data_IF_404298777477
#
_entry.id   IF_404298777477
#
_cell.length_a   1.000
_cell.length_b   1.000
_cell.length_c   1.000
_cell.angle_alpha   90.00
_cell.angle_beta   90.00
_cell.angle_gamma   90.00
#
_symmetry.space_group_name_H-M   'P 1'
#
loop_
_entity.id
_entity.type
_entity.pdbx_description
1 polymer ?
#
# COMPACT_ATOMS: atom_id res chain seq x y z
N UNK A 1 -1.49 -3.92 26.43
CA UNK A 1 -0.98 -2.99 25.05
C UNK A 1 0.11 -2.56 25.60
N UNK A 2 1.43 -2.28 24.92
CA UNK A 2 2.49 -1.73 24.49
C UNK A 2 2.49 -1.24 23.15
N UNK A 3 3.53 -0.04 23.39
CA UNK A 3 3.94 0.57 21.88
C UNK A 3 5.36 1.29 22.26
N UNK A 4 6.05 0.94 21.15
CA UNK A 4 7.75 1.34 20.17
C UNK A 4 7.29 2.33 19.31
N UNK A 5 8.18 3.13 19.10
CA UNK A 5 8.50 4.59 18.14
C UNK A 5 9.33 3.06 17.23
N UNK A 6 8.83 3.28 15.87
CA UNK A 6 9.76 2.69 14.92
C UNK A 6 10.92 3.57 14.41
N UNK A 7 10.38 5.14 14.08
CA UNK A 7 11.42 6.17 13.49
C UNK A 7 11.01 7.66 14.76
N UNK A 8 11.97 8.36 14.17
CA UNK A 8 11.52 9.83 15.05
C UNK A 8 10.40 10.64 14.71
N UNK A 9 10.26 10.24 13.24
CA UNK A 9 9.07 11.03 12.40
C UNK A 9 8.05 10.09 12.53
N UNK A 10 8.07 9.10 12.32
CA UNK A 10 6.63 8.06 11.59
C UNK A 10 6.64 7.07 12.59
N UNK A 11 5.97 6.33 12.01
CA UNK A 11 5.77 4.35 12.65
C UNK A 11 5.74 4.70 13.90
N UNK A 12 4.66 3.52 14.79
CA UNK A 12 4.36 2.95 16.36
C UNK A 12 3.98 1.52 16.13
N UNK A 13 5.42 0.76 16.77
CA UNK A 13 4.64 -0.80 16.56
C UNK A 13 3.95 -0.89 18.03
N UNK A 14 2.89 -1.83 17.93
CA UNK A 14 1.50 -1.52 18.66
C UNK A 14 1.59 -3.13 19.08
N UNK A 15 1.71 -4.00 20.20
CA UNK A 15 1.48 -5.34 20.79
C UNK A 15 0.59 -5.36 21.78
N UNK A 16 -0.47 -6.25 21.52
CA UNK A 16 -1.09 -6.83 22.92
C UNK A 16 -2.27 -6.44 22.74
N UNK A 17 -2.70 -5.38 21.17
CA UNK A 17 -4.15 -5.43 21.29
C UNK A 17 -4.16 -6.68 20.02
N UNK A 18 -5.61 -6.95 19.71
CA UNK A 18 -6.07 -7.91 19.32
C UNK A 18 -7.08 -7.16 18.56
N UNK A 19 -6.56 -7.36 17.23
CA UNK A 19 -7.29 -6.59 15.92
C UNK A 19 -8.53 -7.47 15.31
N UNK A 20 -8.74 -8.21 15.92
CA UNK A 20 -10.26 -9.48 15.53
C UNK A 20 -11.33 -8.86 16.26
N UNK A 21 -11.00 -8.32 17.12
CA UNK A 21 -12.37 -8.14 18.15
C UNK A 21 -12.37 -6.62 19.05
N UNK A 22 -11.61 -5.83 17.83
CA UNK A 22 -11.08 -4.34 18.36
C UNK A 22 -12.77 -3.31 18.42
N UNK A 23 -13.12 -2.87 19.77
CA UNK A 23 -14.67 -2.40 20.08
C UNK A 23 -14.49 -0.88 19.39
N UNK A 24 -15.08 -0.58 19.57
CA UNK A 24 -15.39 1.26 19.23
C UNK A 24 -13.89 1.84 19.45
N UNK A 25 -13.88 2.51 20.63
CA UNK A 25 -13.13 2.92 22.01
C UNK A 25 -11.79 2.59 21.49
N UNK A 26 -11.37 1.34 21.70
CA UNK A 26 -10.06 0.86 21.02
C UNK A 26 -9.62 1.23 19.37
N UNK A 27 -10.93 1.31 18.76
CA UNK A 27 -10.44 2.06 17.13
C UNK A 27 -10.80 3.18 17.21
N UNK A 28 -10.86 3.93 17.23
CA UNK A 28 -10.84 5.46 17.82
C UNK A 28 -9.34 5.94 17.89
N UNK A 29 -9.13 5.22 19.25
CA UNK A 29 -7.55 5.14 19.63
C UNK A 29 -6.81 5.04 18.47
N UNK A 30 -6.32 3.36 18.01
CA UNK A 30 -5.75 3.28 16.88
C UNK A 30 -6.22 4.41 15.54
N UNK A 31 -7.00 4.89 14.98
CA UNK A 31 -7.46 5.96 14.49
C UNK A 31 -6.07 7.06 14.78
N UNK A 32 -6.06 7.56 15.93
CA UNK A 32 -5.56 8.80 16.56
C UNK A 32 -3.80 8.23 16.09
N UNK A 33 -3.44 6.96 16.31
CA UNK A 33 -2.32 6.52 16.62
C UNK A 33 -1.58 6.34 14.99
N UNK A 34 -3.07 6.16 14.09
CA UNK A 34 -2.39 6.37 12.52
C UNK A 34 -2.04 7.69 11.78
N UNK A 35 -3.36 8.43 12.62
CA UNK A 35 -2.98 9.71 12.07
C UNK A 35 -1.86 10.77 12.34
N UNK A 36 -1.32 9.98 13.94
CA UNK A 36 0.02 11.05 14.77
C UNK A 36 1.26 9.97 13.78
N UNK A 37 1.33 8.72 13.76
CA UNK A 37 2.13 8.30 13.11
C UNK A 37 2.42 7.55 11.92
N UNK A 38 1.59 7.75 11.17
CA UNK A 38 1.61 7.59 9.31
C UNK A 38 1.67 6.19 9.05
N UNK A 39 2.21 5.01 10.13
CA UNK A 39 2.39 3.80 9.77
C UNK A 39 2.18 3.26 11.58
N UNK A 40 1.38 1.95 11.33
CA UNK A 40 1.32 0.84 12.72
C UNK A 40 1.85 -0.57 12.05
N UNK A 41 2.34 -0.53 13.15
CA UNK A 41 3.17 -2.59 12.98
C UNK A 41 2.59 -3.01 13.96
N UNK A 42 1.99 -3.67 13.57
CA UNK A 42 1.45 -5.02 14.68
C UNK A 42 1.50 -6.27 14.50
N UNK A 43 2.45 -6.79 15.87
CA UNK A 43 3.10 -8.10 15.79
C UNK A 43 2.02 -8.93 16.17
N UNK A 44 2.16 -10.30 16.06
CA UNK A 44 1.81 -11.57 16.62
C UNK A 44 -0.22 -11.34 16.13
N UNK A 45 -0.82 -10.76 15.25
CA UNK A 45 -1.97 -10.92 14.71
C UNK A 45 -2.00 -12.62 13.74
N UNK A 46 -3.09 -12.86 14.15
CA UNK A 46 -3.69 -13.94 13.32
C UNK A 46 -5.48 -13.87 12.49
N UNK A 47 -5.16 -13.05 11.72
CA UNK A 47 -6.33 -12.60 10.86
C UNK A 47 -7.03 -13.59 10.25
N UNK A 48 -8.32 -13.91 10.39
CA UNK A 48 -8.30 -14.38 9.04
C UNK A 48 -8.92 -13.38 7.78
N UNK A 49 -9.16 -13.92 6.43
CA UNK A 49 -9.66 -13.03 5.50
C UNK A 49 -10.80 -12.22 5.39
N UNK A 50 -11.67 -12.44 6.18
CA UNK A 50 -12.87 -11.85 6.90
C UNK A 50 -13.19 -10.69 7.56
N UNK A 51 -12.13 -10.85 8.76
CA UNK A 51 -11.41 -10.30 9.95
C UNK A 51 -10.62 -9.21 9.33
N UNK A 52 -9.74 -9.43 8.08
CA UNK A 52 -9.11 -8.35 7.36
C UNK A 52 -9.55 -7.58 6.87
N UNK A 53 -10.91 -7.80 6.10
CA UNK A 53 -11.90 -7.15 5.61
C UNK A 53 -12.14 -6.20 6.46
N UNK A 54 -13.11 -6.74 7.49
CA UNK A 54 -14.19 -6.10 8.15
C UNK A 54 -13.26 -5.41 9.35
N UNK A 55 -11.89 -5.37 9.36
CA UNK A 55 -10.88 -4.20 9.66
C UNK A 55 -11.24 -2.89 9.15
N UNK A 56 -10.23 -3.45 7.54
CA UNK A 56 -10.66 -2.53 6.56
C UNK A 56 -11.82 -1.45 6.47
N UNK A 57 -13.16 -2.17 6.62
CA UNK A 57 -14.28 -1.72 6.78
C UNK A 57 -14.21 -0.81 7.26
N UNK A 58 -13.72 -0.66 9.06
CA UNK A 58 -13.44 0.57 9.94
C UNK A 58 -13.02 1.60 9.47
N UNK A 59 -12.03 1.79 8.43
CA UNK A 59 -11.36 2.38 7.82
C UNK A 59 -11.97 3.66 6.52
N UNK A 60 -12.66 2.49 6.09
CA UNK A 60 -13.49 2.80 4.60
C UNK A 60 -14.02 1.96 4.22
N UNK A 61 -14.28 2.21 2.59
CA UNK A 61 -14.86 0.92 1.36
C UNK A 61 -13.15 0.12 1.10
N UNK A 62 -13.17 -0.36 1.20
CA UNK A 62 -11.71 -1.20 0.97
C UNK A 62 -11.83 -1.43 -0.49
N UNK A 63 -11.01 -1.36 -1.88
CA UNK A 63 -10.88 -0.96 -3.06
C UNK A 63 -10.67 -2.64 -3.54
N UNK A 64 -11.35 -2.83 -4.46
CA UNK A 64 -10.66 -4.32 -5.18
C UNK A 64 -9.39 -4.11 -6.25
N UNK A 65 -8.57 -4.66 -5.90
CA UNK A 65 -7.23 -4.93 -6.91
C UNK A 65 -7.26 -5.11 -8.04
N UNK A 66 -6.48 -4.47 -8.99
CA UNK A 66 -6.89 -4.09 -10.42
C UNK A 66 -6.46 -6.04 -11.07
N UNK A 67 -6.22 -6.64 -10.36
CA UNK A 67 -5.42 -7.86 -11.27
C UNK A 67 -6.50 -9.56 -10.74
N UNK A 68 -7.11 -9.21 -11.06
CA UNK A 68 -8.65 -10.25 -9.90
C UNK A 68 -7.73 -11.93 -10.04
N UNK A 69 -7.22 -12.02 -11.13
CA UNK A 69 -6.02 -13.79 -10.62
C UNK A 69 -5.46 -13.73 -9.34
N UNK A 70 -5.21 -12.28 -8.81
CA UNK A 70 -4.24 -12.75 -7.61
C UNK A 70 -5.41 -12.31 -6.34
N UNK A 71 -7.04 -11.90 -6.86
CA UNK A 71 -7.30 -11.72 -5.54
C UNK A 71 -8.06 -13.24 -5.13
N UNK A 72 -8.50 -12.74 -3.87
CA UNK A 72 -8.88 -14.09 -2.79
C UNK A 72 -10.72 -14.05 -3.10
N UNK A 73 -10.62 -15.24 -3.57
CA UNK A 73 -12.06 -15.43 -3.82
C UNK A 73 -13.66 -15.53 -3.24
N UNK A 74 -13.58 -15.30 -2.37
CA UNK A 74 -15.02 -15.06 -1.33
C UNK A 74 -14.45 -13.40 -1.08
N UNK A 75 -13.18 -13.36 -1.25
CA UNK A 75 -12.52 -11.61 -0.25
C UNK A 75 -11.81 -11.19 -1.22
N UNK A 76 -12.53 -10.49 -2.64
CA UNK A 76 -11.88 -9.71 -3.58
C UNK A 76 -11.16 -9.05 -3.16
N UNK A 77 -11.40 -8.04 -2.23
CA UNK A 77 -10.60 -7.00 -1.66
C UNK A 77 -8.95 -7.23 -1.49
N UNK A 78 -8.91 -8.10 -1.19
CA UNK A 78 -7.42 -9.07 -0.42
C UNK A 78 -7.08 -9.41 -1.88
N UNK A 79 -5.88 -8.73 -2.34
CA UNK A 79 -4.78 -9.76 -3.50
C UNK A 79 -3.44 -10.41 -2.41
N UNK A 80 -3.13 -11.28 -3.12
CA UNK A 80 -1.81 -11.88 -2.81
C UNK A 80 -0.88 -11.52 -3.38
N UNK A 81 0.28 -10.99 -2.29
CA UNK A 81 1.76 -10.46 -3.09
C UNK A 81 2.57 -11.52 -2.73
N UNK A 82 3.46 -11.81 -3.01
CA UNK A 82 4.40 -12.93 -2.83
C UNK A 82 5.28 -13.25 -4.26
N UNK A 83 6.51 -14.48 -4.46
CA UNK A 83 6.31 -14.88 -5.60
C UNK A 83 6.28 -16.61 -5.45
N UNK A 84 5.39 -17.07 -4.58
CA UNK A 84 4.34 -18.28 -4.78
C UNK A 84 4.02 -19.02 -6.04
N UNK A 85 4.53 -19.81 -6.44
CA UNK A 85 3.94 -20.55 -7.81
C UNK A 85 3.35 -21.95 -7.42
N UNK A 86 2.36 -22.39 -8.37
CA UNK A 86 1.91 -24.20 -8.25
C UNK A 86 2.54 -24.60 -9.10
N UNK A 87 2.61 -25.62 -8.51
CA UNK A 87 3.05 -27.22 -9.27
C UNK A 87 3.31 -27.07 -10.93
N UNK A 88 2.72 -26.33 -11.56
CA UNK A 88 2.49 -26.11 -12.77
C UNK A 88 3.44 -25.03 -13.30
N UNK A 89 4.40 -24.30 -12.21
CA UNK A 89 5.34 -23.08 -12.08
C UNK A 89 4.28 -21.69 -12.88
N UNK A 90 3.04 -21.79 -12.46
CA UNK A 90 2.42 -20.34 -12.47
C UNK A 90 1.96 -19.58 -11.86
N UNK A 91 2.53 -18.28 -11.33
CA UNK A 91 2.50 -17.03 -10.30
C UNK A 91 1.01 -17.39 -10.00
N UNK A 92 1.22 -17.76 -8.35
CA UNK A 92 -0.18 -17.54 -7.65
C UNK A 92 -0.43 -16.35 -6.39
N UNK A 93 0.78 -15.92 -6.79
CA UNK A 93 0.77 -14.00 -6.42
C UNK A 93 1.23 -13.03 -7.50
N UNK A 94 0.64 -11.86 -7.21
CA UNK A 94 1.93 -10.84 -7.72
C UNK A 94 2.81 -10.46 -6.94
N UNK A 95 3.96 -10.65 -8.10
CA UNK A 95 5.16 -10.40 -7.52
C UNK A 95 5.80 -9.20 -8.46
N UNK A 96 6.13 -8.09 -8.59
CA UNK A 96 7.16 -6.82 -9.25
C UNK A 96 8.30 -7.48 -9.04
N UNK A 97 8.85 -7.81 -10.26
CA UNK A 97 10.08 -8.34 -10.61
C UNK A 97 11.19 -6.91 -11.14
N UNK A 98 10.69 -5.98 -11.09
CA UNK A 98 11.31 -4.50 -11.44
C UNK A 98 12.15 -4.04 -10.34
N UNK A 99 11.56 -4.42 -9.19
CA UNK A 99 12.34 -3.82 -7.82
C UNK A 99 11.93 -3.02 -7.39
N UNK A 100 11.14 -2.68 -6.23
CA UNK A 100 11.00 -2.02 -5.30
C UNK A 100 10.88 -0.59 -5.24
N UNK A 101 10.30 0.16 -6.39
CA UNK A 101 10.60 1.55 -6.61
C UNK A 101 9.63 2.26 -5.45
N UNK A 102 10.45 3.74 -5.31
CA UNK A 102 9.79 4.13 -4.43
C UNK A 102 8.11 4.69 -4.85
N UNK A 103 7.06 4.48 -3.73
CA UNK A 103 5.89 4.86 -4.64
C UNK A 103 4.91 5.30 -3.54
N UNK A 104 3.75 5.91 -3.65
CA UNK A 104 2.30 5.72 -3.07
C UNK A 104 1.25 4.76 -3.64
N UNK A 105 0.78 4.05 -3.39
CA UNK A 105 -0.39 2.89 -3.63
C UNK A 105 -1.83 3.88 -4.21
N UNK A 106 -2.00 3.66 -5.20
CA UNK A 106 -3.21 4.47 -6.09
C UNK A 106 -2.78 5.91 -6.35
N UNK A 107 -1.39 6.35 -6.38
CA UNK A 107 -1.04 7.46 -7.08
C UNK A 107 -1.83 7.83 -8.38
N UNK A 108 -2.41 8.92 -8.37
CA UNK A 108 -3.36 9.30 -9.39
C UNK A 108 -4.27 8.59 -10.24
N UNK A 109 -4.80 7.80 -8.94
CA UNK A 109 -6.63 7.35 -8.97
C UNK A 109 -7.24 8.49 -8.39
N UNK A 110 -8.24 8.47 -9.20
CA UNK A 110 -9.30 9.71 -9.18
C UNK A 110 -9.73 9.68 -7.57
N UNK A 111 -9.59 8.51 -6.71
CA UNK A 111 -9.86 8.04 -5.33
C UNK A 111 -8.71 7.76 -4.76
N UNK A 112 -7.65 8.36 -4.10
CA UNK A 112 -6.90 7.98 -3.33
C UNK A 112 -6.80 7.14 -2.15
N UNK A 113 -6.20 5.98 -2.01
CA UNK A 113 -6.40 5.21 -1.00
C UNK A 113 -5.97 6.37 0.67
N UNK A 114 -6.73 5.88 1.23
CA UNK A 114 -6.74 6.77 2.80
C UNK A 114 -5.79 6.00 3.60
N UNK A 115 -5.71 4.29 3.52
CA UNK A 115 -4.89 3.31 4.06
C UNK A 115 -4.53 2.36 3.68
N UNK A 116 -3.22 1.67 3.22
CA UNK A 116 -3.20 0.25 2.99
C UNK A 116 -2.25 -0.61 4.05
N UNK A 117 -3.46 -1.67 3.55
CA UNK A 117 -2.81 -2.93 4.80
C UNK A 117 -2.23 -3.68 4.05
N UNK A 118 -0.92 -4.32 4.79
CA UNK A 118 -0.13 -5.25 4.70
C UNK A 118 -0.30 -6.52 5.53
N UNK A 119 -0.96 -7.66 5.55
CA UNK A 119 -0.31 -8.68 6.17
C UNK A 119 0.45 -10.14 5.48
N UNK A 120 0.98 -9.96 6.59
CA UNK A 120 2.59 -11.15 6.23
C UNK A 120 1.94 -12.58 6.71
N UNK A 121 2.07 -13.59 5.75
CA UNK A 121 0.97 -14.74 5.56
C UNK A 121 2.37 -15.93 5.81
N UNK A 122 3.54 -15.34 5.05
CA UNK A 122 4.43 -16.05 4.70
C UNK A 122 5.84 -15.20 4.78
N UNK A 123 7.00 -15.24 5.45
CA UNK A 123 7.85 -14.20 4.89
C UNK A 123 9.43 -15.11 5.04
N UNK A 124 10.32 -14.64 4.19
CA UNK A 124 11.26 -15.49 3.81
C UNK A 124 12.20 -15.38 4.78
N UNK A 125 13.38 -15.83 4.98
CA UNK A 125 14.31 -15.87 5.93
C UNK A 125 15.35 -14.99 5.92
N UNK A 126 15.52 -14.11 4.64
CA UNK A 126 16.22 -13.53 4.91
C UNK A 126 15.93 -12.58 3.51
N UNK A 127 15.78 -10.99 3.24
CA UNK A 127 15.52 -10.16 2.62
C UNK A 127 14.18 -10.46 2.74
N UNK A 128 13.12 -9.20 1.53
CA UNK A 128 11.88 -8.77 1.19
C UNK A 128 11.40 -7.56 2.38
N UNK A 129 12.70 -6.94 3.07
CA UNK A 129 12.03 -6.33 3.78
C UNK A 129 11.30 -4.66 2.92
N UNK A 130 10.18 -4.49 3.77
CA UNK A 130 9.61 -2.90 2.90
C UNK A 130 9.97 -1.78 3.88
N UNK A 131 10.43 -0.99 3.13
CA UNK A 131 11.00 -0.05 3.29
C UNK A 131 9.54 1.54 3.09
N UNK A 132 9.70 2.37 4.37
CA UNK A 132 9.09 3.30 4.25
C UNK A 132 9.71 4.77 4.39
N UNK A 133 9.08 5.85 3.77
CA UNK A 133 9.42 7.39 4.07
C UNK A 133 8.34 8.28 4.12
N UNK A 134 8.71 9.46 4.87
CA UNK A 134 7.93 10.20 5.42
C UNK A 134 7.93 11.76 4.69
N UNK A 135 6.87 11.76 3.43
CA UNK A 135 7.06 12.64 3.06
C UNK A 135 6.48 13.91 3.47
N UNK A 136 5.80 13.77 4.79
CA UNK A 136 5.81 14.89 5.56
C UNK A 136 7.10 15.21 6.63
N UNK A 137 8.49 14.12 6.67
CA UNK A 137 9.31 14.57 6.81
C UNK A 137 10.52 15.13 6.52
N UNK A 138 10.26 14.54 4.73
CA UNK A 138 11.04 15.10 3.37
C UNK A 138 10.03 16.06 3.37
N UNK A 139 9.26 17.04 3.46
CA UNK A 139 9.10 18.42 2.71
C UNK A 139 9.63 19.53 4.10
N UNK A 140 9.25 18.68 5.11
CA UNK A 140 9.44 19.70 6.39
C UNK A 140 11.43 19.79 6.51
N UNK A 141 11.63 19.41 5.78
CA UNK A 141 13.56 19.46 6.32
C UNK A 141 14.28 19.69 4.95
N UNK A 142 12.94 20.31 3.43
CA UNK A 142 14.01 20.29 2.63
C UNK A 142 14.74 21.71 2.75
N UNK A 143 15.50 22.22 1.78
CA UNK A 143 16.03 23.51 1.75
C UNK A 143 15.04 24.62 1.12
N UNK A 144 14.83 25.70 2.09
CA UNK A 144 14.04 26.69 2.05
C UNK A 144 14.23 27.33 0.45
N UNK A 145 15.06 27.19 -0.53
CA UNK A 145 15.01 27.77 -1.76
C UNK A 145 14.51 26.70 -2.80
N UNK A 146 14.37 25.20 -2.50
CA UNK A 146 14.37 24.22 -2.90
C UNK A 146 12.19 24.01 -2.51
N UNK A 147 12.06 24.15 -1.28
CA UNK A 147 10.43 24.59 -0.83
C UNK A 147 9.96 25.86 -2.26
N UNK A 148 11.00 26.46 -2.14
CA UNK A 148 10.12 27.86 -2.81
C UNK A 148 10.14 27.62 -4.40
N UNK A 149 10.99 26.60 -5.02
CA UNK A 149 10.95 26.45 -6.20
C UNK A 149 10.20 25.28 -6.17
N UNK A 150 9.38 24.42 -5.73
CA UNK A 150 8.79 23.62 -5.49
C UNK A 150 7.50 24.20 -5.82
N UNK A 151 7.04 24.96 -4.80
CA UNK A 151 5.53 25.65 -4.75
C UNK A 151 4.94 25.68 -6.17
N UNK A 152 3.61 25.31 -6.60
CA UNK A 152 3.02 25.82 -7.53
C UNK A 152 3.30 24.95 -8.49
N UNK A 153 4.72 24.01 -8.98
CA UNK A 153 4.99 22.61 -9.12
C UNK A 153 3.80 21.28 -8.82
N UNK A 154 3.14 20.78 -10.48
CA UNK A 154 2.52 19.73 -10.69
C UNK A 154 3.14 18.80 -10.80
N UNK A 155 2.89 17.58 -10.50
CA UNK A 155 3.40 15.72 -10.88
C UNK A 155 2.43 15.13 -11.33
N UNK A 156 2.86 14.73 -13.07
CA UNK A 156 1.79 13.78 -13.43
C UNK A 156 1.91 12.47 -12.74
N UNK A 157 1.02 11.70 -12.56
CA UNK A 157 0.79 10.14 -12.29
C UNK A 157 0.36 9.86 -13.39
N UNK A 158 1.06 8.79 -14.11
CA UNK A 158 0.93 8.01 -15.32
C UNK A 158 0.88 6.46 -14.22
N UNK A 159 -0.38 5.71 -14.23
CA UNK A 159 -0.14 3.93 -13.86
C UNK A 159 -0.03 3.76 -15.33
N UNK A 160 -0.71 4.34 -16.92
CA UNK A 160 -0.02 3.58 -17.84
C UNK A 160 1.25 3.32 -17.83
N UNK A 161 2.12 4.98 -17.82
CA UNK A 161 3.53 4.95 -18.55
C UNK A 161 4.47 3.44 -17.12
N UNK A 162 3.72 3.39 -16.01
CA UNK A 162 4.58 2.31 -14.89
C UNK A 162 4.00 1.26 -15.49
N UNK A 163 3.04 0.80 -16.04
CA UNK A 163 2.52 -0.37 -16.07
C UNK A 163 2.73 -0.90 -17.46
N UNK A 164 3.57 -0.02 -18.51
CA UNK A 164 4.49 0.00 -19.95
C UNK A 164 5.82 -0.41 -19.85
N UNK A 165 6.45 -0.12 -18.68
CA UNK A 165 7.77 -0.55 -18.09
C UNK A 165 8.34 -1.87 -17.34
N UNK A 166 6.57 -2.29 -16.71
CA UNK A 166 6.21 -3.33 -16.25
C UNK A 166 5.84 -4.65 -17.19
N UNK A 167 5.37 -4.27 -18.24
CA UNK A 167 5.05 -5.54 -19.28
C UNK A 167 6.26 -5.40 -20.43
N UNK A 168 7.04 -4.42 -20.37
CA UNK A 168 8.31 -4.71 -21.10
C UNK A 168 9.12 -5.53 -20.59
N UNK A 169 9.38 -5.95 -19.33
CA UNK A 169 10.08 -7.02 -19.10
C UNK A 169 9.40 -8.28 -18.62
N UNK A 170 8.14 -8.52 -18.61
CA UNK A 170 7.52 -9.73 -18.16
C UNK A 170 6.49 -10.24 -19.75
N UNK A 171 5.63 -11.55 -19.28
CA UNK A 171 5.34 -12.00 -20.74
C UNK A 171 3.76 -11.50 -20.31
N UNK A 172 3.77 -10.89 -19.64
CA UNK A 172 2.18 -9.84 -20.05
C UNK A 172 2.25 -9.07 -21.28
N UNK A 173 0.65 -8.73 -21.51
CA UNK A 173 0.23 -8.54 -23.10
C UNK A 173 0.37 -6.93 -23.03
N UNK A 174 0.28 -6.29 -23.64
CA UNK A 174 0.28 -4.69 -23.62
C UNK A 174 -1.35 -4.28 -23.37
N UNK A 175 -1.48 -3.20 -22.76
CA UNK A 175 -3.15 -3.18 -22.62
C UNK A 175 -3.33 -2.57 -23.84
N UNK A 176 -4.94 -2.96 -24.12
CA UNK A 176 -6.04 -2.06 -25.52
C UNK A 176 -6.04 -0.46 -24.87
N UNK A 177 -5.98 0.36 -26.16
CA UNK A 177 -6.80 1.73 -25.80
C UNK A 177 -7.73 1.77 -24.86
N UNK A 178 -8.48 1.01 -24.84
CA UNK A 178 -10.06 1.20 -24.05
C UNK A 178 -9.66 0.72 -22.93
N UNK A 179 -8.81 0.02 -22.04
CA UNK A 179 -8.06 -0.25 -20.74
C UNK A 179 -6.96 0.39 -20.11
N UNK A 180 -6.17 1.09 -21.31
CA UNK A 180 -5.89 2.27 -20.60
C UNK A 180 -6.56 3.70 -20.92
N UNK A 181 -7.55 3.27 -21.30
CA UNK A 181 -8.60 5.09 -21.02
C UNK A 181 -9.24 4.56 -19.65
N UNK A 182 -9.20 3.60 -18.67
CA UNK A 182 -9.91 3.75 -17.93
C UNK A 182 -8.68 3.98 -16.47
N UNK A 183 -7.55 4.65 -16.87
CA UNK A 183 -7.00 4.69 -16.16
C UNK A 183 -6.09 5.86 -16.70
N UNK A 184 -6.40 6.95 -16.42
CA UNK A 184 -6.03 8.39 -17.46
C UNK A 184 -4.82 8.75 -16.54
N UNK A 185 -3.90 9.77 -16.77
CA UNK A 185 -3.16 10.18 -16.62
C UNK A 185 -3.49 11.54 -15.60
N UNK A 186 -3.27 11.22 -14.25
CA UNK A 186 -3.81 12.73 -13.39
C UNK A 186 -2.60 13.63 -13.10
N UNK A 187 -2.79 14.86 -12.73
CA UNK A 187 -1.99 15.75 -12.26
C UNK A 187 -2.48 16.58 -10.80
N UNK A 188 -1.12 16.34 -10.04
CA UNK A 188 -1.96 16.58 -8.86
C UNK A 188 -0.63 17.85 -8.23
N UNK A 189 -1.01 18.79 -7.53
CA UNK A 189 0.13 19.80 -7.14
C UNK A 189 0.62 18.90 -6.36
N UNK A 190 2.55 19.50 -6.19
CA UNK A 190 3.19 18.83 -5.19
C UNK A 190 3.25 18.96 -4.11
N UNK A 191 2.69 20.29 -3.52
CA UNK A 191 2.61 20.44 -2.05
C UNK A 191 1.69 22.18 -2.15
#
# INVERSE_FOLDING_TARGET
MSTRKLHRAFGLEIRGLDLRAIDDPGFEWLLEQYHAHGLLLFKDQHLQPAEQVALGERFGIPGIPPRPQFNLGDHPQISRLGNERDPADRPTAFFNEMGVEWHSDSAGYENLDGVTFLYAIKVPAAGGETMFCSMYEAWETLEPALKADLRGRRVLHSWNWHNDKVTAISDARPLTPEQRALRPDSWDELV
#
